data_IF_016634584872
#
_entry.id   IF_016634584872
#
_cell.length_a   1.000
_cell.length_b   1.000
_cell.length_c   1.000
_cell.angle_alpha   90.00
_cell.angle_beta   90.00
_cell.angle_gamma   90.00
#
_symmetry.space_group_name_H-M   'P 1'
#
loop_
_entity.id
_entity.type
_entity.pdbx_description
1 polymer ?
#
# COMPACT_ATOMS: atom_id res chain seq x y z
N UNK A 1 53.07 7.30 23.60
CA UNK A 1 51.96 6.13 22.96
C UNK A 1 51.97 6.81 21.40
N UNK A 2 51.93 5.41 20.63
CA UNK A 2 52.28 5.69 19.05
C UNK A 2 50.62 5.15 18.75
N UNK A 3 50.28 5.95 17.99
CA UNK A 3 48.92 6.58 17.51
C UNK A 3 48.46 5.17 16.17
N UNK A 4 49.50 4.45 15.66
CA UNK A 4 49.28 4.11 14.78
C UNK A 4 48.56 2.34 14.65
N UNK A 5 48.03 2.36 16.18
CA UNK A 5 47.62 1.20 16.14
C UNK A 5 46.06 1.21 16.66
N UNK A 6 45.48 1.97 16.83
CA UNK A 6 44.00 2.36 16.81
C UNK A 6 42.96 2.22 16.08
N UNK A 7 43.71 1.97 14.53
CA UNK A 7 42.67 1.52 13.64
C UNK A 7 42.95 0.79 12.44
N UNK A 8 42.77 -0.52 12.80
CA UNK A 8 43.25 -1.69 11.81
C UNK A 8 42.04 -2.27 10.62
N UNK A 9 41.86 -0.51 9.99
CA UNK A 9 40.75 -0.79 8.86
C UNK A 9 41.06 0.04 7.95
N UNK A 10 40.30 -0.26 6.46
CA UNK A 10 41.02 0.57 5.10
C UNK A 10 39.80 2.08 5.72
N UNK A 11 39.83 2.65 5.07
CA UNK A 11 39.02 4.23 4.84
C UNK A 11 37.81 4.15 4.60
N UNK A 12 37.31 3.17 4.07
CA UNK A 12 35.94 2.77 3.88
C UNK A 12 35.45 1.58 5.29
N UNK A 13 36.26 1.35 6.40
CA UNK A 13 35.95 0.69 7.48
C UNK A 13 35.81 2.18 8.60
N UNK A 14 36.78 2.82 8.45
CA UNK A 14 36.52 4.30 9.36
C UNK A 14 34.88 4.92 8.98
N UNK A 15 35.14 5.48 7.72
CA UNK A 15 33.41 5.52 7.84
C UNK A 15 32.55 4.74 8.12
N UNK A 16 32.51 3.38 7.80
CA UNK A 16 31.05 2.66 8.09
C UNK A 16 31.04 2.25 9.74
N UNK A 17 32.25 3.11 10.43
CA UNK A 17 32.30 2.50 11.92
C UNK A 17 32.14 3.84 12.21
N UNK A 18 31.68 5.17 11.78
CA UNK A 18 31.42 6.87 12.25
C UNK A 18 29.89 6.22 12.36
N UNK A 19 29.43 6.66 13.73
CA UNK A 19 28.45 6.31 14.64
C UNK A 19 27.25 7.29 13.53
N UNK A 20 27.56 8.35 12.94
CA UNK A 20 26.80 9.44 12.68
C UNK A 20 26.79 8.67 11.20
N UNK A 21 27.28 8.29 10.58
CA UNK A 21 26.99 7.64 9.35
C UNK A 21 25.52 6.43 9.62
N UNK A 22 26.52 5.19 10.98
CA UNK A 22 25.21 4.18 10.83
C UNK A 22 24.04 4.78 11.68
N UNK A 23 23.59 5.88 12.46
CA UNK A 23 22.92 6.79 12.85
C UNK A 23 21.83 6.96 11.54
N UNK A 24 22.11 7.88 10.55
CA UNK A 24 21.31 8.05 9.33
C UNK A 24 21.58 6.89 8.55
N UNK A 25 22.10 5.70 8.37
CA UNK A 25 21.51 4.77 7.46
C UNK A 25 20.50 4.08 8.63
N UNK A 26 20.03 4.05 9.99
CA UNK A 26 19.38 3.43 10.88
C UNK A 26 17.43 4.16 10.28
N UNK A 27 18.07 5.48 10.49
CA UNK A 27 16.90 6.42 10.37
C UNK A 27 16.37 6.51 9.23
N UNK A 28 17.27 6.31 7.74
CA UNK A 28 16.91 5.87 6.52
C UNK A 28 15.89 4.33 6.01
N UNK A 29 16.79 3.67 7.50
CA UNK A 29 15.91 2.24 7.16
C UNK A 29 14.67 2.45 7.69
N UNK A 30 14.73 3.20 8.67
CA UNK A 30 13.20 3.30 9.66
C UNK A 30 12.09 4.05 8.89
N UNK A 31 12.58 5.27 8.12
CA UNK A 31 11.50 6.42 7.41
C UNK A 31 11.43 5.55 5.91
N UNK A 32 12.01 4.74 5.38
CA UNK A 32 11.88 3.39 4.88
C UNK A 32 10.67 2.22 4.55
N UNK A 33 10.81 1.65 6.15
CA UNK A 33 10.07 1.14 6.69
C UNK A 33 8.72 1.28 6.86
N UNK A 34 8.49 3.01 7.66
CA UNK A 34 7.55 3.90 7.86
C UNK A 34 6.80 4.02 6.24
N UNK A 35 7.19 4.38 5.57
CA UNK A 35 6.84 4.94 4.01
C UNK A 35 6.57 3.57 3.45
N UNK A 36 6.69 2.40 3.79
CA UNK A 36 6.35 0.88 2.79
C UNK A 36 4.63 0.71 4.02
N UNK A 37 4.50 0.90 5.04
CA UNK A 37 3.88 0.86 5.97
C UNK A 37 2.49 1.43 6.03
N UNK A 38 2.75 3.23 5.06
CA UNK A 38 1.92 3.80 5.28
C UNK A 38 1.39 3.91 3.50
N UNK A 39 2.33 3.03 2.39
CA UNK A 39 1.71 2.32 1.37
C UNK A 39 0.85 1.33 1.87
N UNK A 40 1.07 0.65 2.81
CA UNK A 40 0.41 -0.78 2.59
C UNK A 40 -1.14 0.05 3.75
N UNK A 41 -0.90 0.49 4.40
CA UNK A 41 -2.45 0.87 4.89
C UNK A 41 -2.95 2.12 3.29
N UNK A 42 -2.69 2.64 2.32
CA UNK A 42 -3.39 2.79 1.62
C UNK A 42 -3.90 1.70 0.73
N UNK A 43 -3.41 0.78 0.38
CA UNK A 43 -3.29 -0.22 -0.38
C UNK A 43 -4.78 -0.94 -0.15
N UNK A 44 -4.65 -0.93 1.56
CA UNK A 44 -5.70 -1.98 2.53
C UNK A 44 -6.95 -1.04 2.06
N UNK A 45 -6.85 -0.17 1.81
CA UNK A 45 -8.27 0.85 1.56
C UNK A 45 -9.20 -0.09 0.09
N UNK A 46 -8.08 -0.48 -0.77
CA UNK A 46 -8.99 -1.30 -1.74
C UNK A 46 -9.68 -2.40 -2.01
N UNK A 47 -9.11 -3.46 -0.80
CA UNK A 47 -9.44 -4.29 -0.50
C UNK A 47 -11.00 -4.83 -0.42
N UNK A 48 -11.37 -3.44 -0.19
CA UNK A 48 -12.63 -3.82 0.16
C UNK A 48 -13.77 -3.92 -1.48
N UNK A 49 -12.76 -3.47 -2.24
CA UNK A 49 -13.17 -4.21 -4.07
C UNK A 49 -13.07 -5.55 -4.76
N UNK A 50 -11.89 -6.03 -3.79
CA UNK A 50 -11.66 -7.69 -3.96
C UNK A 50 -12.88 -8.37 -4.58
N UNK A 51 -14.09 -7.98 -4.07
CA UNK A 51 -14.99 -8.99 -4.98
C UNK A 51 -15.09 -8.72 -6.31
N UNK A 52 -14.98 -7.53 -6.71
CA UNK A 52 -14.98 -7.15 -8.12
C UNK A 52 -14.14 -8.04 -8.95
N UNK A 53 -13.04 -8.22 -8.48
CA UNK A 53 -12.00 -8.61 -9.72
C UNK A 53 -11.66 -10.39 -8.89
N UNK A 54 -11.84 -10.78 -7.59
CA UNK A 54 -11.41 -11.89 -7.06
C UNK A 54 -12.94 -13.11 -7.31
N UNK A 55 -13.97 -12.38 -7.47
CA UNK A 55 -14.84 -13.30 -7.67
C UNK A 55 -15.54 -13.64 -8.96
N UNK A 56 -15.90 -14.75 -9.18
CA UNK A 56 -16.51 -15.41 -10.39
C UNK A 56 -17.97 -14.33 -10.12
N UNK A 57 -17.86 -13.68 -11.34
CA UNK A 57 -19.29 -12.66 -11.69
C UNK A 57 -20.14 -13.94 -11.64
N UNK A 58 -19.84 -15.30 -12.26
CA UNK A 58 -20.93 -15.91 -12.84
C UNK A 58 -21.79 -16.86 -11.70
N UNK A 59 -20.77 -16.76 -10.77
CA UNK A 59 -21.39 -17.73 -9.44
C UNK A 59 -21.79 -16.66 -8.54
N UNK A 60 -21.36 -15.12 -8.56
CA UNK A 60 -22.28 -14.84 -8.12
C UNK A 60 -23.73 -14.45 -8.72
N UNK A 61 -23.83 -14.25 -10.25
CA UNK A 61 -25.09 -14.10 -10.36
C UNK A 61 -26.02 -15.80 -10.64
N UNK A 62 -25.70 -16.93 -10.51
CA UNK A 62 -26.47 -17.79 -10.48
C UNK A 62 -26.98 -18.03 -8.32
N UNK A 63 -25.89 -17.69 -7.61
CA UNK A 63 -26.41 -17.33 -6.31
C UNK A 63 -27.13 -16.12 -6.18
N UNK A 64 -27.42 -15.20 -6.79
CA UNK A 64 -28.13 -13.97 -6.66
C UNK A 64 -29.45 -14.81 -7.20
N UNK A 65 -29.42 -15.37 -8.80
CA UNK A 65 -30.83 -15.52 -9.26
C UNK A 65 -31.57 -16.86 -8.61
N UNK A 66 -30.78 -17.59 -7.77
CA UNK A 66 -31.32 -18.99 -7.08
C UNK A 66 -32.32 -18.01 -5.86
N UNK A 67 -31.84 -17.07 -4.90
CA UNK A 67 -33.10 -16.22 -4.26
C UNK A 67 -34.08 -16.07 -4.74
N UNK A 68 -34.08 -16.40 -5.99
CA UNK A 68 -35.42 -15.53 -6.88
C UNK A 68 -35.95 -14.29 -6.54
N UNK A 69 -34.52 -13.45 -6.74
CA UNK A 69 -34.72 -12.15 -6.40
C UNK A 69 -36.58 -11.43 -6.92
N UNK A 70 -36.69 -10.28 -6.31
CA UNK A 70 -37.82 -9.41 -6.77
C UNK A 70 -37.32 -8.26 -7.14
N UNK A 71 -37.77 -7.24 -7.64
CA UNK A 71 -37.77 -6.31 -8.67
C UNK A 71 -36.77 -4.96 -7.85
N UNK A 72 -37.23 -5.19 -6.60
CA UNK A 72 -36.64 -4.01 -5.58
C UNK A 72 -35.42 -4.91 -5.18
N UNK A 73 -35.10 -6.00 -5.15
CA UNK A 73 -33.56 -6.62 -4.83
C UNK A 73 -32.89 -6.18 -6.22
N UNK A 74 -33.30 -6.40 -7.16
CA UNK A 74 -32.56 -5.96 -8.40
C UNK A 74 -32.13 -4.64 -8.22
N UNK A 75 -33.13 -3.56 -7.91
CA UNK A 75 -32.70 -1.96 -8.01
C UNK A 75 -31.50 -1.78 -6.85
N UNK A 76 -31.65 -2.68 -5.55
CA UNK A 76 -30.62 -2.36 -4.17
C UNK A 76 -29.64 -3.03 -5.05
N UNK A 77 -29.08 -4.45 -5.99
CA UNK A 77 -27.83 -4.61 -6.00
C UNK A 77 -27.42 -3.95 -7.06
N UNK A 78 -28.12 -3.11 -8.40
CA UNK A 78 -27.77 -1.91 -9.03
C UNK A 78 -27.36 -0.86 -7.95
N UNK A 79 -28.13 -0.27 -7.08
CA UNK A 79 -27.50 0.86 -6.62
C UNK A 79 -26.29 0.46 -5.82
N UNK A 80 -25.60 -0.60 -5.61
CA UNK A 80 -23.95 -0.79 -4.62
C UNK A 80 -23.41 -0.77 -5.89
N UNK A 81 -23.85 -1.09 -6.73
CA UNK A 81 -22.74 -1.20 -7.85
C UNK A 81 -22.32 0.61 -8.11
N UNK A 82 -23.84 1.11 -8.50
CA UNK A 82 -23.31 2.91 -8.69
C UNK A 82 -22.61 3.50 -7.49
N UNK A 83 -22.93 2.82 -6.67
CA UNK A 83 -22.09 3.57 -5.51
C UNK A 83 -20.79 3.36 -5.25
N UNK A 84 -20.28 2.84 -5.17
CA UNK A 84 -19.40 1.78 -5.99
C UNK A 84 -18.15 2.75 -6.87
N UNK A 85 -18.67 2.56 -7.65
CA UNK A 85 -18.30 3.42 -9.26
C UNK A 85 -18.30 4.98 -8.83
N UNK A 86 -19.15 5.75 -8.07
CA UNK A 86 -19.41 6.98 -7.42
C UNK A 86 -18.36 7.34 -6.68
N UNK A 87 -17.97 6.02 -5.78
CA UNK A 87 -16.84 5.87 -4.89
C UNK A 87 -15.50 5.91 -5.40
N UNK A 88 -15.41 5.25 -6.30
CA UNK A 88 -13.65 4.75 -7.07
C UNK A 88 -13.56 6.08 -7.78
N UNK A 89 -14.45 6.53 -8.50
CA UNK A 89 -14.58 8.53 -9.04
C UNK A 89 -14.07 9.56 -8.41
N UNK A 90 -14.53 9.13 -6.89
CA UNK A 90 -13.79 10.43 -6.34
C UNK A 90 -12.28 9.94 -5.72
N UNK A 91 -11.62 8.58 -5.99
CA UNK A 91 -10.32 8.34 -5.44
C UNK A 91 -9.20 9.57 -6.45
N UNK A 92 -8.32 10.06 -5.41
CA UNK A 92 -7.35 10.90 -6.22
C UNK A 92 -6.53 10.13 -7.29
N UNK A 93 -6.46 10.49 -8.42
CA UNK A 93 -5.29 9.60 -9.53
C UNK A 93 -3.99 10.01 -8.71
N UNK A 94 -3.77 10.60 -7.66
CA UNK A 94 -2.12 10.66 -7.53
C UNK A 94 -2.19 11.05 -6.01
N UNK A 95 -1.62 9.83 -5.04
CA UNK A 95 -1.70 10.14 -3.75
C UNK A 95 0.10 10.34 -3.05
N UNK A 96 0.71 11.17 -2.21
CA UNK A 96 1.81 11.39 -1.99
C UNK A 96 1.60 10.90 -0.69
N UNK A 97 2.83 10.14 -0.76
CA UNK A 97 3.38 9.64 0.47
C UNK A 97 4.91 9.59 1.06
N UNK A 98 4.93 10.72 1.39
CA UNK A 98 6.49 11.11 2.00
C UNK A 98 7.17 11.33 0.44
N UNK A 99 7.85 10.78 0.10
CA UNK A 99 8.65 10.74 -1.11
C UNK A 99 8.07 10.00 -1.94
N UNK A 100 7.30 9.76 -1.90
CA UNK A 100 6.24 9.07 -2.88
C UNK A 100 5.40 9.30 -3.72
N UNK A 101 5.05 9.13 -4.88
CA UNK A 101 3.91 9.65 -5.24
C UNK A 101 3.15 8.56 -6.19
N UNK A 102 1.77 7.88 -5.68
CA UNK A 102 1.19 6.72 -5.83
C UNK A 102 0.47 7.33 -7.24
N UNK A 103 0.62 6.36 -8.02
CA UNK A 103 -0.76 6.49 -9.37
C UNK A 103 -1.54 5.77 -9.26
N UNK A 104 -2.51 5.94 -9.24
CA UNK A 104 -3.73 4.73 -9.13
C UNK A 104 -4.64 4.55 -10.69
N UNK A 105 -4.30 5.57 -11.38
CA UNK A 105 -4.98 5.63 -12.68
C UNK A 105 -4.69 4.66 -13.65
#
# INVERSE_FOLDING_TARGET
VDYDNLGTGTFFDEIASDIDVVKLCLLLTGAMHGCRTSVEQYLTAFTEFDFLYLQDLQQAYEEFMAKKPNLDMFETELQKYMSIEKHIGKIAPVHNIGALSLETQ
#
